data_IF_808422511566
#
_entry.id   IF_808422511566
#
_cell.length_a   1.000
_cell.length_b   1.000
_cell.length_c   1.000
_cell.angle_alpha   90.00
_cell.angle_beta   90.00
_cell.angle_gamma   90.00
#
_symmetry.space_group_name_H-M   'P 1'
#
loop_
_entity.id
_entity.type
_entity.pdbx_description
1 polymer ?
#
# COMPACT_ATOMS: atom_id res chain seq x y z
N UNK A 1 2.12 11.14 -32.81
CA UNK A 1 1.64 10.42 -32.18
C UNK A 1 0.00 10.71 -31.94
N UNK A 2 -1.07 10.26 -32.48
CA UNK A 2 -2.45 10.37 -32.76
C UNK A 2 -2.46 9.59 -30.93
N UNK A 3 -2.86 9.97 -30.28
CA UNK A 3 -3.78 9.34 -28.82
C UNK A 3 -3.49 9.86 -27.65
N UNK A 4 -2.07 10.53 -27.88
CA UNK A 4 -1.40 10.67 -26.19
C UNK A 4 -1.46 12.44 -25.47
N UNK A 5 -2.57 12.70 -26.67
CA UNK A 5 -2.97 13.99 -26.37
C UNK A 5 -4.31 14.23 -25.56
N UNK A 6 -4.26 15.46 -24.85
CA UNK A 6 -6.34 15.72 -24.43
C UNK A 6 -7.14 16.03 -25.42
N UNK A 7 -6.75 16.11 -26.67
CA UNK A 7 -7.48 16.69 -27.39
C UNK A 7 -7.80 15.43 -28.46
N UNK A 8 -6.92 14.35 -28.43
CA UNK A 8 -7.43 13.06 -28.77
C UNK A 8 -8.64 11.91 -28.28
N UNK A 9 -8.27 11.89 -26.82
CA UNK A 9 -8.86 11.21 -26.23
C UNK A 9 -10.26 11.85 -26.33
N UNK A 10 -11.03 13.30 -26.25
CA UNK A 10 -12.25 13.63 -26.66
C UNK A 10 -12.85 13.06 -27.89
N UNK A 11 -11.94 13.07 -28.66
CA UNK A 11 -12.13 12.72 -30.12
C UNK A 11 -12.64 11.05 -30.46
N UNK A 12 -11.95 10.20 -29.69
CA UNK A 12 -12.01 8.67 -29.84
C UNK A 12 -12.44 8.13 -28.20
N UNK A 13 -13.91 8.25 -27.82
CA UNK A 13 -14.10 7.85 -26.48
C UNK A 13 -14.32 6.32 -26.03
N UNK A 14 -13.57 5.65 -26.89
CA UNK A 14 -12.95 4.22 -26.91
C UNK A 14 -11.75 4.17 -26.34
N UNK A 15 -11.07 5.52 -26.22
CA UNK A 15 -9.66 5.58 -25.28
C UNK A 15 -9.75 5.69 -23.73
N UNK A 16 -10.91 6.54 -23.66
CA UNK A 16 -11.66 6.93 -22.05
C UNK A 16 -11.30 5.66 -21.09
N UNK A 17 -12.12 4.31 -21.35
CA UNK A 17 -12.01 2.98 -20.63
C UNK A 17 -11.17 2.20 -20.36
N UNK A 18 -10.21 2.71 -21.78
CA UNK A 18 -8.57 2.06 -21.73
C UNK A 18 -7.88 2.67 -20.72
N UNK A 19 -7.39 3.96 -20.47
CA UNK A 19 -6.54 4.55 -19.99
C UNK A 19 -7.39 4.64 -18.44
N UNK A 20 -8.74 4.26 -18.33
CA UNK A 20 -8.92 4.35 -16.77
C UNK A 20 -8.51 3.48 -16.49
N UNK A 21 -8.61 2.10 -16.78
CA UNK A 21 -8.10 0.48 -16.68
C UNK A 21 -6.90 0.51 -16.31
N UNK A 22 -6.11 1.10 -17.12
CA UNK A 22 -4.75 1.42 -16.87
C UNK A 22 -4.22 2.27 -16.05
N UNK A 23 -4.47 3.89 -15.69
CA UNK A 23 -4.88 4.59 -14.61
C UNK A 23 -4.97 3.72 -13.08
N UNK A 24 -6.03 2.81 -13.14
CA UNK A 24 -6.49 2.44 -12.44
C UNK A 24 -5.19 1.01 -11.79
N UNK A 25 -4.66 0.46 -12.35
CA UNK A 25 -3.97 -0.75 -12.46
C UNK A 25 -2.07 0.40 -11.80
N UNK A 26 -1.88 1.43 -12.39
CA UNK A 26 -0.30 1.68 -12.34
C UNK A 26 -0.96 2.61 -10.20
N UNK A 27 -2.43 3.18 -10.37
CA UNK A 27 -2.35 3.68 -9.34
C UNK A 27 -2.43 2.51 -8.22
N UNK A 28 -2.92 1.66 -8.10
CA UNK A 28 -3.37 0.01 -7.49
C UNK A 28 -1.87 -0.18 -6.61
N UNK A 29 -1.11 -0.56 -7.93
CA UNK A 29 0.23 -0.77 -7.87
C UNK A 29 1.24 0.37 -6.90
N UNK A 30 1.21 1.76 -7.15
CA UNK A 30 1.81 2.68 -6.12
C UNK A 30 1.16 2.37 -4.94
N UNK A 31 -0.04 2.39 -4.49
CA UNK A 31 -0.49 2.22 -3.38
C UNK A 31 -0.40 0.99 -2.63
N UNK A 32 -0.12 -0.42 -3.52
CA UNK A 32 0.61 -1.46 -2.74
C UNK A 32 1.45 -1.54 -2.27
N UNK A 33 2.64 -0.76 -3.37
CA UNK A 33 3.72 -0.58 -2.98
C UNK A 33 4.12 0.32 -1.78
N UNK A 34 3.59 1.43 -1.86
CA UNK A 34 3.57 2.40 -0.32
C UNK A 34 3.14 2.03 0.76
N UNK A 35 1.99 1.21 0.65
CA UNK A 35 1.36 0.21 1.73
C UNK A 35 2.82 -0.70 2.27
N UNK A 36 2.82 -1.02 1.48
CA UNK A 36 4.25 -2.33 2.13
C UNK A 36 5.46 -1.74 2.71
N UNK A 37 6.22 -0.26 1.84
CA UNK A 37 7.26 -0.16 2.00
C UNK A 37 6.86 0.82 3.55
N UNK A 38 5.73 1.32 4.30
CA UNK A 38 5.22 2.15 5.10
C UNK A 38 4.44 1.12 6.41
N UNK A 39 4.22 0.03 6.24
CA UNK A 39 3.52 -0.94 7.03
C UNK A 39 4.22 -2.37 6.82
N UNK A 40 4.68 -2.43 6.62
CA UNK A 40 5.66 -3.77 6.74
C UNK A 40 6.64 -4.02 8.16
N UNK A 41 7.03 -5.06 8.94
CA UNK A 41 7.44 -4.91 10.05
C UNK A 41 8.72 -5.05 9.49
N UNK A 42 9.36 -5.58 8.49
CA UNK A 42 10.61 -5.58 7.88
C UNK A 42 11.38 -4.58 7.09
N UNK A 43 10.30 -3.17 7.03
CA UNK A 43 11.11 -2.15 6.47
C UNK A 43 11.26 -1.01 7.71
N UNK A 44 12.39 -0.76 7.71
CA UNK A 44 12.83 0.47 8.87
C UNK A 44 13.31 1.28 8.38
N UNK A 45 12.66 2.53 8.22
CA UNK A 45 12.91 3.85 7.53
C UNK A 45 13.70 4.70 8.74
N UNK A 46 13.97 3.98 10.18
CA UNK A 46 14.23 5.48 10.90
C UNK A 46 15.89 4.27 11.46
N UNK A 47 16.98 5.41 11.73
CA UNK A 47 18.15 4.94 11.80
C UNK A 47 18.68 4.37 12.95
N UNK A 48 17.76 5.07 14.22
CA UNK A 48 17.82 5.70 15.19
C UNK A 48 16.76 4.93 16.68
N UNK A 49 16.73 3.91 16.86
CA UNK A 49 16.02 3.41 18.06
C UNK A 49 15.87 1.46 17.90
N UNK A 50 15.85 0.91 18.91
CA UNK A 50 16.25 -0.66 19.44
C UNK A 50 15.14 -1.70 18.69
N UNK A 51 15.38 -2.56 18.62
CA UNK A 51 15.07 -3.69 17.77
C UNK A 51 13.59 -3.40 17.08
N UNK A 52 13.98 -3.40 15.35
CA UNK A 52 12.91 -3.44 14.31
C UNK A 52 11.55 -3.80 14.76
N UNK A 53 11.35 -4.85 15.86
CA UNK A 53 9.99 -5.31 15.66
C UNK A 53 9.32 -4.97 16.99
N UNK A 54 9.86 -4.10 18.40
CA UNK A 54 8.77 -3.87 19.38
C UNK A 54 8.27 -2.51 18.39
N UNK A 55 8.53 -1.95 17.98
CA UNK A 55 7.03 -0.89 16.95
C UNK A 55 6.00 -1.88 16.27
N UNK A 56 6.14 -3.02 15.97
CA UNK A 56 5.17 -3.37 15.05
C UNK A 56 4.51 -4.54 16.05
N UNK A 57 4.90 -4.45 17.38
CA UNK A 57 4.52 -5.77 18.16
C UNK A 57 2.87 -5.74 18.65
N UNK A 58 1.98 -4.69 18.14
CA UNK A 58 0.95 -4.26 18.36
C UNK A 58 0.17 -4.00 17.45
N UNK A 59 0.69 -3.43 16.30
CA UNK A 59 0.35 -3.25 14.83
C UNK A 59 -0.42 -3.99 14.28
N UNK A 60 -0.96 -3.80 13.56
CA UNK A 60 -1.71 -5.00 12.65
C UNK A 60 -1.38 -4.54 10.84
N UNK A 61 -0.60 -5.98 10.71
CA UNK A 61 0.31 -6.09 9.64
C UNK A 61 -0.90 -6.46 8.47
N UNK A 62 -2.06 -6.97 8.29
CA UNK A 62 -2.86 -7.66 7.82
C UNK A 62 -3.64 -6.75 6.90
N UNK A 63 -3.63 -5.76 5.86
CA UNK A 63 -4.45 -4.79 5.33
C UNK A 63 -6.29 -5.31 5.84
N UNK A 64 -6.94 -5.88 6.02
CA UNK A 64 -7.98 -6.85 6.41
C UNK A 64 -7.90 -8.17 7.39
N UNK A 65 -8.63 -7.96 8.14
CA UNK A 65 -9.10 -9.17 9.14
C UNK A 65 -10.10 -8.64 9.85
N UNK A 66 -11.27 -9.23 9.39
CA UNK A 66 -12.15 -9.51 10.08
C UNK A 66 -12.69 -9.76 11.44
N UNK A 67 -11.92 -10.55 11.58
CA UNK A 67 -12.43 -11.67 13.04
C UNK A 67 -11.52 -11.67 14.34
N UNK A 68 -10.32 -10.24 14.14
CA UNK A 68 -9.19 -10.48 14.59
C UNK A 68 -9.35 -9.05 15.29
N UNK A 69 -9.60 -8.63 16.57
CA UNK A 69 -9.32 -7.46 17.60
C UNK A 69 -7.95 -7.48 17.87
N UNK A 70 -7.00 -6.88 17.07
CA UNK A 70 -5.64 -6.50 17.21
C UNK A 70 -4.86 -5.46 18.15
N UNK A 71 -6.67 -5.00 18.94
CA UNK A 71 -6.21 -3.84 20.23
C UNK A 71 -5.92 -4.87 21.09
N UNK A 72 -6.28 -6.00 21.21
CA UNK A 72 -5.88 -6.71 22.18
C UNK A 72 -5.11 -7.95 22.35
N UNK A 73 -4.43 -7.83 21.08
CA UNK A 73 -3.45 -9.35 20.79
C UNK A 73 -2.10 -8.44 20.86
N UNK A 74 -1.15 -9.33 21.85
CA UNK A 74 0.03 -8.58 22.27
C UNK A 74 0.76 -9.90 21.30
N UNK A 75 1.91 -9.52 21.34
CA UNK A 75 2.86 -10.57 20.41
C UNK A 75 3.40 -11.45 22.39
N UNK A 76 3.65 -12.97 21.65
CA UNK A 76 3.98 -13.54 22.88
C UNK A 76 5.74 -13.71 22.89
N UNK A 77 6.24 -12.82 22.14
CA UNK A 77 8.20 -12.33 22.46
C UNK A 77 7.85 -11.70 23.80
N UNK A 78 9.05 -12.03 24.53
CA UNK A 78 9.45 -11.01 25.82
C UNK A 78 9.76 -9.48 25.24
N UNK A 79 9.70 -8.56 25.92
CA UNK A 79 9.59 -6.62 25.69
C UNK A 79 11.27 -6.71 26.26
N UNK A 80 11.41 -6.33 25.32
CA UNK A 80 13.25 -6.03 25.62
C UNK A 80 13.52 -4.39 25.96
#
# INVERSE_FOLDING_TARGET
MQGMTLKSLTKHKALIPLYFCVGLGCSGAVFYTLRLATRNPDVQWNRHGEIPNEEFRAKQYKFYSPNVDYSKLESPAPKY
#
